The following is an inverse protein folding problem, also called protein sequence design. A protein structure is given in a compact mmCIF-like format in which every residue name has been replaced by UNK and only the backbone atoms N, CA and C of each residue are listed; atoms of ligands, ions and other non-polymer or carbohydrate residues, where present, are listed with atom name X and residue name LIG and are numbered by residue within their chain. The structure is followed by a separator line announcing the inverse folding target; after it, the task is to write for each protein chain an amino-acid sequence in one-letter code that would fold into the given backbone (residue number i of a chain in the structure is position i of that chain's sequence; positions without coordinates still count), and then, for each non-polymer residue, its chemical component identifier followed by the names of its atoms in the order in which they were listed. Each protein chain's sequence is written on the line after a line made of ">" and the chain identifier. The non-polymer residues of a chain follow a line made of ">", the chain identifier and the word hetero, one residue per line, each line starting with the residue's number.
data_IF_192422855491
#
_entry.id   IF_192422855491
#
_cell.length_a   1.000
_cell.length_b   1.000
_cell.length_c   1.000
_cell.angle_alpha   90.00
_cell.angle_beta   90.00
_cell.angle_gamma   90.00
#
_symmetry.space_group_name_H-M   'P 1'
#
loop_
_entity.id
_entity.type
_entity.pdbx_description
1 polymer ?
#
# COMPACT_ATOMS: atom_id res chain seq x y z
N UNK A 1 15.90 1.55 -0.79
CA UNK A 1 15.51 1.23 0.65
C UNK A 1 16.61 0.22 1.41
N UNK A 2 17.47 -0.80 0.90
CA UNK A 2 17.62 -1.14 2.24
C UNK A 2 18.52 -0.67 3.19
N UNK A 3 19.69 0.47 2.44
CA UNK A 3 19.89 1.06 3.74
C UNK A 3 19.34 2.04 4.77
N UNK A 4 18.06 2.66 4.51
CA UNK A 4 17.34 3.33 4.62
C UNK A 4 16.26 3.09 5.96
N UNK A 5 16.38 1.44 5.33
CA UNK A 5 15.09 0.95 6.11
C UNK A 5 16.16 0.11 7.26
N UNK A 6 17.83 0.37 6.90
CA UNK A 6 18.43 -1.35 7.63
C UNK A 6 17.89 -1.34 9.11
N UNK A 7 17.68 0.03 9.80
CA UNK A 7 17.40 -0.68 11.44
C UNK A 7 15.82 -0.12 11.90
N UNK A 8 15.46 -0.61 12.79
CA UNK A 8 14.17 0.26 13.56
C UNK A 8 14.91 1.83 13.63
N UNK A 9 15.97 1.74 14.09
CA UNK A 9 16.22 3.47 14.53
C UNK A 9 16.25 4.34 13.12
N UNK A 10 16.83 3.99 11.78
CA UNK A 10 16.67 4.29 10.69
C UNK A 10 15.44 4.41 10.04
N UNK A 11 14.23 3.43 10.48
CA UNK A 11 13.07 2.99 9.75
C UNK A 11 12.14 4.60 10.97
N UNK A 12 12.49 4.61 11.90
CA UNK A 12 11.69 5.65 12.61
C UNK A 12 12.02 7.12 12.75
N UNK A 13 13.73 7.31 12.33
CA UNK A 13 14.20 8.55 11.80
C UNK A 13 13.09 8.61 11.02
N UNK A 14 13.36 8.28 9.69
CA UNK A 14 12.61 8.01 8.43
C UNK A 14 11.41 8.80 8.22
N UNK A 15 10.64 7.71 9.47
CA UNK A 15 8.66 7.85 9.48
C UNK A 15 8.58 9.24 9.99
N UNK A 16 9.61 9.80 11.04
CA UNK A 16 9.99 10.91 11.50
C UNK A 16 9.84 12.02 10.58
N UNK A 17 10.90 12.29 9.45
CA UNK A 17 11.31 12.81 8.59
C UNK A 17 10.15 13.40 7.91
N UNK A 18 9.28 12.39 7.28
CA UNK A 18 8.37 12.34 6.33
C UNK A 18 6.78 13.13 7.11
N UNK A 19 6.71 13.04 8.22
CA UNK A 19 5.60 13.65 9.06
C UNK A 19 6.43 14.83 9.24
N UNK A 20 7.37 14.90 9.81
CA UNK A 20 7.66 16.46 10.06
C UNK A 20 7.89 17.51 8.52
N UNK A 21 7.85 16.66 7.50
CA UNK A 21 7.72 17.39 6.35
C UNK A 21 6.16 17.94 5.94
N UNK A 22 5.25 16.20 6.23
CA UNK A 22 3.90 17.07 5.88
C UNK A 22 3.53 17.94 6.85
N UNK A 23 3.81 18.39 7.94
CA UNK A 23 3.48 18.88 9.14
C UNK A 23 3.76 20.36 8.60
N UNK A 24 4.99 20.49 8.14
CA UNK A 24 5.54 21.79 7.94
C UNK A 24 4.98 22.18 6.18
N UNK A 25 4.41 21.98 5.90
CA UNK A 25 4.13 22.37 4.25
C UNK A 25 2.55 22.40 4.47
N UNK A 26 1.62 22.01 5.69
CA UNK A 26 0.18 21.82 5.85
C UNK A 26 -0.30 20.96 4.93
N UNK A 27 0.27 19.76 4.54
CA UNK A 27 -0.59 18.87 4.23
C UNK A 27 -1.49 18.11 4.90
N UNK A 28 -2.56 17.43 4.09
CA UNK A 28 -3.77 16.52 5.11
C UNK A 28 -3.31 15.11 4.86
N UNK A 29 -1.85 14.77 4.45
CA UNK A 29 -1.66 13.12 4.13
C UNK A 29 -0.35 13.04 3.88
N UNK A 30 -0.04 11.84 3.99
CA UNK A 30 1.48 10.97 3.46
C UNK A 30 0.82 10.35 2.33
N UNK A 31 1.57 9.83 1.67
CA UNK A 31 1.35 8.68 0.41
C UNK A 31 2.79 8.00 0.13
N UNK A 32 2.84 6.91 0.34
CA UNK A 32 4.16 6.38 0.14
C UNK A 32 3.79 5.48 -1.35
N UNK A 33 4.92 5.56 -1.84
CA UNK A 33 4.96 5.43 -3.65
C UNK A 33 6.17 4.38 -3.28
N UNK A 34 6.71 3.48 -2.60
CA UNK A 34 7.80 2.75 -3.23
C UNK A 34 7.79 1.37 -3.55
N UNK A 35 8.73 1.16 -4.94
CA UNK A 35 8.43 0.57 -5.79
C UNK A 35 9.56 -0.47 -6.30
N UNK A 36 9.70 -1.47 -6.92
CA UNK A 36 10.62 -2.50 -6.94
C UNK A 36 10.91 -3.55 -5.70
N UNK A 37 9.84 -3.27 -4.93
CA UNK A 37 10.55 -4.36 -3.55
C UNK A 37 10.15 -5.91 -4.17
N UNK A 38 8.92 -5.96 -5.12
CA UNK A 38 8.78 -7.13 -6.01
C UNK A 38 8.09 -7.98 -4.62
N UNK A 39 8.75 -9.87 -4.93
CA UNK A 39 8.55 -10.66 -3.94
C UNK A 39 10.00 -10.62 -2.36
N UNK A 40 10.86 -9.39 -2.58
CA UNK A 40 11.43 -9.81 -1.70
C UNK A 40 11.13 -9.73 -0.12
N UNK A 41 10.94 -10.81 0.53
CA UNK A 41 9.89 -10.96 1.70
C UNK A 41 10.78 -10.31 2.94
N UNK A 42 12.74 -10.46 2.85
CA UNK A 42 13.69 -9.41 3.85
C UNK A 42 13.35 -7.90 3.59
N UNK A 43 12.92 -7.29 2.80
CA UNK A 43 12.66 -6.06 2.20
C UNK A 43 11.35 -5.61 2.83
N UNK A 44 10.20 -6.61 2.50
CA UNK A 44 9.12 -6.30 3.10
C UNK A 44 8.90 -6.47 4.70
N UNK A 45 9.35 -7.06 5.17
CA UNK A 45 9.51 -7.11 7.03
C UNK A 45 10.07 -5.55 6.97
N UNK A 46 11.43 -5.22 6.46
CA UNK A 46 11.81 -3.77 6.67
C UNK A 46 10.88 -2.56 6.29
N UNK A 47 10.20 -2.85 5.72
CA UNK A 47 8.99 -1.66 5.12
C UNK A 47 8.03 -1.95 6.31
N UNK A 48 7.30 -2.88 6.64
CA UNK A 48 6.33 -2.78 7.78
C UNK A 48 6.78 -3.03 8.60
N UNK A 49 8.13 -2.28 9.30
CA UNK A 49 8.96 -1.97 10.49
C UNK A 49 8.31 -0.52 10.30
N UNK A 50 9.23 0.65 9.23
CA UNK A 50 8.98 1.62 8.87
C UNK A 50 7.33 1.94 8.73
N UNK A 51 6.53 1.07 8.08
CA UNK A 51 5.36 1.53 8.20
C UNK A 51 4.34 1.71 9.09
N UNK A 52 4.61 0.74 10.29
CA UNK A 52 4.07 0.93 11.77
C UNK A 52 4.52 1.75 12.64
N UNK A 53 5.78 2.11 12.44
CA UNK A 53 6.24 3.55 12.93
C UNK A 53 5.96 4.96 12.13
N UNK A 54 5.51 5.09 11.03
CA UNK A 54 5.24 5.93 10.16
C UNK A 54 3.63 6.04 10.41
N UNK A 55 2.57 4.89 10.04
CA UNK A 55 1.24 5.14 10.60
C UNK A 55 0.93 5.60 11.84
N UNK A 56 1.36 4.98 13.12
CA UNK A 56 1.89 5.65 14.62
C UNK A 56 2.10 7.49 14.74
N UNK A 57 2.83 7.92 13.68
CA UNK A 57 3.05 8.66 13.75
C UNK A 57 1.93 10.29 12.81
N UNK A 58 1.88 9.71 12.11
CA UNK A 58 1.37 9.97 11.06
C UNK A 58 -0.70 10.38 11.57
N UNK A 59 -1.35 9.35 12.82
CA UNK A 59 -2.19 9.09 13.11
C UNK A 59 -2.38 10.46 14.34
N UNK A 60 -0.80 10.06 14.83
CA UNK A 60 -0.69 11.33 16.12
C UNK A 60 -0.91 13.02 15.80
N UNK A 61 -0.58 13.21 14.69
CA UNK A 61 -0.12 14.29 13.77
C UNK A 61 -1.57 14.71 13.14
N UNK A 62 -2.94 13.64 13.32
CA UNK A 62 -3.84 13.90 12.17
C UNK A 62 -4.04 13.98 10.39
N UNK A 63 -2.86 13.15 10.05
CA UNK A 63 -2.62 13.18 8.74
C UNK A 63 -3.57 11.66 8.56
N UNK A 64 -3.58 11.66 6.89
CA UNK A 64 -3.95 10.60 6.68
C UNK A 64 -2.55 9.63 6.49
N UNK A 65 -2.83 8.38 5.71
CA UNK A 65 -1.61 7.61 5.26
C UNK A 65 -2.03 6.80 4.13
N UNK A 66 -1.66 6.80 3.08
CA UNK A 66 -1.77 5.55 1.79
C UNK A 66 -0.21 5.27 1.64
N UNK A 67 -0.83 4.04 1.77
CA UNK A 67 0.64 3.02 0.69
C UNK A 67 -0.12 2.38 -0.52
N UNK A 68 1.61 2.76 -1.17
CA UNK A 68 0.78 2.57 -2.63
C UNK A 68 1.56 0.94 -3.41
N UNK A 69 0.98 0.16 -3.35
CA UNK A 69 1.24 -1.32 -3.85
C UNK A 69 1.77 -1.80 -5.11
N UNK A 70 2.66 -2.70 -5.67
CA UNK A 70 2.80 -2.86 -6.67
C UNK A 70 1.82 -4.32 -7.11
N UNK A 71 1.27 -4.69 -8.32
CA UNK A 71 1.18 -6.08 -8.87
C UNK A 71 1.65 -7.26 -7.99
N UNK A 72 3.09 -7.42 -7.81
CA UNK A 72 3.81 -8.41 -7.65
C UNK A 72 4.01 -7.91 -5.99
N UNK A 73 3.39 -7.33 -5.05
CA UNK A 73 3.59 -7.47 -3.72
C UNK A 73 2.98 -8.77 -3.14
N UNK A 74 3.55 -9.92 -2.25
CA UNK A 74 3.16 -11.12 -1.88
C UNK A 74 2.55 -10.93 -0.86
N UNK A 75 1.06 -10.36 -0.86
CA UNK A 75 0.40 -10.09 -0.07
C UNK A 75 -0.15 -11.20 1.16
N UNK A 76 0.09 -12.47 0.22
CA UNK A 76 -0.53 -13.75 0.91
C UNK A 76 0.57 -13.83 1.80
N UNK A 77 1.75 -13.84 1.69
CA UNK A 77 2.84 -13.80 2.68
C UNK A 77 3.64 -12.88 3.91
N UNK A 78 2.82 -11.90 3.19
CA UNK A 78 2.84 -10.50 4.35
C UNK A 78 1.16 -10.17 5.15
N UNK A 79 1.76 -9.80 6.25
CA UNK A 79 0.54 -8.91 7.34
C UNK A 79 1.12 -7.58 6.79
N UNK A 80 -0.14 -7.18 6.33
CA UNK A 80 0.26 -5.83 6.38
C UNK A 80 -0.85 -5.11 8.06
N UNK A 81 -0.11 -4.00 8.38
CA UNK A 81 -0.89 -3.41 9.73
C UNK A 81 -2.32 -2.57 9.29
N UNK A 82 -3.27 -3.19 10.48
CA UNK A 82 -4.35 -2.24 9.98
C UNK A 82 -3.67 -0.84 10.33
N UNK A 83 -4.63 0.47 9.92
CA UNK A 83 -5.24 1.48 9.55
C UNK A 83 -4.59 2.02 8.36
N UNK A 84 -3.30 2.25 7.89
CA UNK A 84 -2.86 2.97 6.44
C UNK A 84 -3.97 2.59 5.23
N UNK A 85 -4.53 3.32 4.30
CA UNK A 85 -5.22 3.25 2.88
C UNK A 85 -3.98 2.78 2.78
N UNK A 86 -4.82 1.59 1.48
CA UNK A 86 -3.49 1.05 0.48
C UNK A 86 -4.31 0.80 -0.66
N UNK A 87 -3.70 1.34 -1.72
CA UNK A 87 -4.25 1.63 -3.11
C UNK A 87 -2.83 0.78 -3.78
N UNK A 88 -3.65 -0.10 -4.70
CA UNK A 88 -2.69 -1.23 -5.94
C UNK A 88 -2.76 -0.50 -7.15
N UNK A 89 -1.52 -0.62 -7.28
CA UNK A 89 -1.35 -0.28 -9.25
C UNK A 89 -1.83 -1.07 -10.03
N UNK A 90 -3.00 -1.55 -10.23
CA UNK A 90 -3.46 -2.41 -11.10
C UNK A 90 -3.26 -1.62 -12.53
N UNK A 91 -2.02 -1.66 -12.87
CA UNK A 91 -1.33 -1.13 -14.49
C UNK A 91 0.01 -1.95 -14.56
N UNK A 92 0.84 -1.58 -15.15
CA UNK A 92 1.89 -2.04 -15.83
C UNK A 92 1.54 -3.98 -16.19
N UNK A 93 0.68 -4.25 -16.47
CA UNK A 93 0.23 -5.87 -17.20
C UNK A 93 1.11 -6.54 -18.10
N UNK A 94 1.45 -5.27 -19.11
CA UNK A 94 2.57 -4.87 -20.23
C UNK A 94 3.54 -3.61 -19.89
N UNK A 95 4.29 -4.17 -19.62
CA UNK A 95 5.82 -3.06 -19.25
C UNK A 95 7.02 -2.89 -19.98
N UNK A 96 7.66 -2.11 -19.62
CA UNK A 96 8.98 -2.12 -19.50
C UNK A 96 9.90 -3.31 -20.02
N UNK A 97 10.14 -3.36 -21.21
CA UNK A 97 11.02 -5.02 -21.10
C UNK A 97 9.79 -6.13 -21.58
N UNK A 98 8.55 -6.05 -21.79
CA UNK A 98 7.83 -6.99 -22.28
C UNK A 98 7.01 -6.48 -23.75
N UNK A 99 6.76 -7.45 -24.44
CA UNK A 99 6.18 -7.34 -25.78
C UNK A 99 5.05 -6.13 -25.52
N UNK A 100 4.45 -5.84 -26.54
CA UNK A 100 3.58 -4.63 -26.46
C UNK A 100 2.50 -5.28 -26.20
N UNK A 101 1.60 -4.89 -25.39
CA UNK A 101 0.14 -5.21 -24.85
C UNK A 101 -0.78 -4.23 -23.91
N UNK A 102 -1.86 -4.36 -23.68
CA UNK A 102 -2.60 -3.71 -22.90
C UNK A 102 -2.19 -3.59 -21.34
N UNK A 103 -1.79 -2.11 -20.74
CA UNK A 103 -1.35 -1.65 -19.75
C UNK A 103 -2.21 -2.43 -18.69
N UNK A 104 -3.87 -2.82 -18.57
CA UNK A 104 -4.40 -3.53 -18.09
C UNK A 104 -5.86 -4.13 -18.46
N UNK A 105 -5.98 -5.13 -18.31
CA UNK A 105 -7.29 -6.08 -18.94
C UNK A 105 -8.38 -6.50 -17.57
N UNK A 106 -9.21 -6.85 -18.28
CA UNK A 106 -10.47 -7.19 -17.04
C UNK A 106 -10.12 -8.52 -16.45
N UNK A 107 -9.39 -9.16 -17.11
CA UNK A 107 -8.57 -10.37 -16.03
C UNK A 107 -8.10 -10.42 -15.31
N UNK A 108 -7.11 -9.34 -15.62
CA UNK A 108 -6.01 -8.80 -14.62
C UNK A 108 -6.58 -7.97 -13.21
N UNK A 109 -7.50 -7.26 -13.57
CA UNK A 109 -7.91 -6.18 -12.72
C UNK A 109 -8.89 -7.14 -11.98
N UNK A 110 -9.18 -8.00 -12.26
CA UNK A 110 -10.76 -9.46 -11.45
C UNK A 110 -9.45 -10.05 -10.57
N UNK A 111 -8.34 -10.01 -11.01
CA UNK A 111 -7.33 -11.22 -10.50
C UNK A 111 -6.94 -10.14 -9.13
N UNK A 112 -6.56 -8.71 -9.50
CA UNK A 112 -5.63 -7.91 -8.62
C UNK A 112 -7.26 -7.69 -7.31
N UNK A 113 -8.32 -7.53 -7.55
CA UNK A 113 -9.30 -7.84 -6.11
C UNK A 113 -9.05 -8.74 -5.43
N UNK A 114 -9.38 -10.27 -6.00
CA UNK A 114 -8.55 -11.41 -5.49
C UNK A 114 -7.97 -11.21 -4.44
N UNK A 115 -6.80 -11.15 -4.86
CA UNK A 115 -5.51 -11.64 -4.78
C UNK A 115 -5.33 -10.69 -3.31
N UNK A 116 -5.44 -9.22 -3.41
CA UNK A 116 -5.51 -7.99 -2.64
C UNK A 116 -6.69 -7.78 -1.18
N UNK A 117 -7.54 -8.88 -1.25
CA UNK A 117 -9.04 -8.71 -0.77
C UNK A 117 -8.49 -9.18 0.73
N UNK A 118 -7.90 -9.57 1.26
CA UNK A 118 -7.12 -10.13 2.28
C UNK A 118 -6.69 -8.63 3.17
N UNK A 119 -6.74 -7.48 2.44
CA UNK A 119 -5.57 -6.67 3.23
C UNK A 119 -6.43 -5.66 4.09
N UNK A 120 -5.07 -5.39 5.16
CA UNK A 120 -6.07 -4.97 6.58
C UNK A 120 -7.05 -5.89 7.61
N UNK A 121 -7.14 -6.87 7.05
CA UNK A 121 -7.33 -7.49 7.63
C UNK A 121 -6.74 -8.71 8.87
N UNK A 122 -7.30 -8.92 10.12
CA UNK A 122 -6.97 -9.37 11.07
C UNK A 122 -7.69 -10.99 10.98
N UNK A 123 -6.97 -11.51 10.61
CA UNK A 123 -7.51 -13.59 10.58
C UNK A 123 -8.38 -13.88 11.86
N UNK A 124 -8.83 -12.92 12.94
CA UNK A 124 -9.10 -13.34 14.22
C UNK A 124 -10.41 -12.20 14.66
N UNK A 125 -10.74 -11.36 13.44
CA UNK A 125 -11.81 -10.64 13.72
C UNK A 125 -12.69 -10.35 12.69
N UNK A 126 -14.08 -10.56 12.98
CA UNK A 126 -14.92 -10.19 12.71
C UNK A 126 -14.84 -8.63 11.23
N UNK A 127 -14.91 -8.84 9.90
CA UNK A 127 -15.28 -7.46 9.06
C UNK A 127 -15.81 -6.20 9.60
N UNK A 128 -14.90 -5.03 10.36
CA UNK A 128 -15.55 -3.89 10.29
C UNK A 128 -14.71 -2.96 8.78
N UNK A 129 -15.55 -2.18 8.22
CA UNK A 129 -15.39 -1.52 6.93
C UNK A 129 -14.25 -0.68 7.23
N UNK A 130 -13.53 -0.53 6.83
CA UNK A 130 -12.63 0.67 6.23
C UNK A 130 -11.85 -0.48 5.70
N UNK A 131 -12.17 -1.00 4.19
CA UNK A 131 -11.35 -1.69 3.62
C UNK A 131 -10.98 -0.74 2.21
N UNK A 132 -9.57 -1.19 1.75
CA UNK A 132 -8.93 -0.66 0.13
C UNK A 132 -9.56 -0.13 -0.79
N UNK A 133 -9.14 0.55 -1.31
CA UNK A 133 -9.59 1.41 -2.22
C UNK A 133 -8.61 1.45 -3.76
N UNK A 134 -9.45 0.72 -4.79
CA UNK A 134 -8.68 0.48 -5.83
C UNK A 134 -8.36 1.77 -6.81
N UNK A 135 -7.64 1.97 -7.39
CA UNK A 135 -7.38 3.38 -8.09
C UNK A 135 -6.65 2.64 -9.57
N UNK A 136 -7.71 3.56 -10.78
CA UNK A 136 -7.17 2.52 -11.86
C UNK A 136 -6.15 4.20 -12.22
N UNK A 137 -4.85 4.17 -13.19
CA UNK A 137 -3.98 5.11 -13.28
C UNK A 137 -4.50 6.53 -13.67
N UNK A 138 -5.81 6.53 -14.22
CA UNK A 138 -6.89 7.68 -14.58
C UNK A 138 -7.38 8.21 -13.45
N UNK A 139 -7.47 7.62 -11.78
CA UNK A 139 -7.96 8.55 -11.06
C UNK A 139 -9.54 8.05 -10.43
N UNK A 140 -10.19 6.93 -11.19
CA UNK A 140 -11.19 6.02 -11.22
C UNK A 140 -11.07 5.44 -10.14
N UNK A 141 -12.04 6.27 -8.51
CA UNK A 141 -12.44 5.02 -7.69
C UNK A 141 -13.45 4.01 -8.16
N UNK A 142 -13.36 2.86 -8.43
CA UNK A 142 -13.97 1.36 -7.93
C UNK A 142 -14.79 1.15 -6.84
N UNK A 143 -15.89 1.81 -6.59
CA UNK A 143 -16.34 0.84 -5.05
C UNK A 143 -17.22 -0.47 -5.57
N UNK A 144 -16.88 -1.56 -5.09
CA UNK A 144 -17.41 -2.85 -5.09
C UNK A 144 -18.69 -3.33 -4.21
N UNK A 145 -19.77 -1.95 -4.54
CA UNK A 145 -20.66 -2.49 -3.93
C UNK A 145 -21.40 -3.77 -4.63
N UNK A 146 -21.48 -5.16 -4.10
CA UNK A 146 -22.60 -6.49 -4.16
C UNK A 146 -23.63 -5.90 -3.70
N UNK A 147 -24.41 -5.62 -4.71
CA UNK A 147 -26.16 -5.41 -4.73
C UNK A 147 -25.83 -7.39 -3.90
N UNK A 148 -26.16 -7.21 -2.53
CA UNK A 148 -26.81 -8.80 -2.01
C UNK A 148 -28.40 -8.55 -2.63
N UNK A 149 -29.04 -9.18 -3.13
CA UNK A 149 -30.15 -10.12 -3.84
C UNK A 149 -30.89 -10.83 -2.63
#
# INVERSE_FOLDING_TARGET
>A
METLLASKSKADKHAKEVVALAEKYNFTGVEIDYEQIQDNLSIWKKFLVFEKALYARTKKAGLDLRIILEPSTPVSKINFPKGPEYVVMSYNLYGYGTNPGPKADYKFLKKMVKDFSSLGQDPGQGQREKGWHQHLADGIKVNSKEKTS
#
